data_IF_861231551328
#
_entry.id   IF_861231551328
#
_cell.length_a   1.000
_cell.length_b   1.000
_cell.length_c   1.000
_cell.angle_alpha   90.00
_cell.angle_beta   90.00
_cell.angle_gamma   90.00
#
_symmetry.space_group_name_H-M   'P 1'
#
loop_
_entity.id
_entity.type
_entity.pdbx_description
1 polymer ?
#
# COMPACT_ATOMS: atom_id res chain seq x y z
N UNK A 1 -1.96 -22.13 10.77
CA UNK A 1 -3.28 -21.48 9.54
C UNK A 1 -1.93 -20.19 9.79
N UNK A 2 -1.68 -20.42 8.00
CA UNK A 2 -0.90 -19.75 7.46
C UNK A 2 -1.97 -18.69 6.54
N UNK A 3 -1.82 -17.22 6.32
CA UNK A 3 -3.03 -16.55 5.84
C UNK A 3 -2.37 -16.55 4.92
N UNK A 4 -3.13 -16.47 3.59
CA UNK A 4 -2.75 -16.37 2.64
C UNK A 4 -2.43 -14.08 2.49
N UNK A 5 -1.58 -14.77 1.51
CA UNK A 5 -0.52 -13.56 0.76
C UNK A 5 -1.08 -12.00 0.84
N UNK A 6 -2.54 -12.31 0.26
CA UNK A 6 -3.64 -11.33 -0.43
C UNK A 6 -4.17 -11.23 0.62
N UNK A 7 -4.40 -11.49 1.92
CA UNK A 7 -5.10 -11.27 3.14
C UNK A 7 -4.50 -10.09 4.28
N UNK A 8 -3.19 -9.87 3.57
CA UNK A 8 -2.14 -8.80 4.36
C UNK A 8 -2.77 -7.41 3.67
N UNK A 9 -3.03 -6.42 4.71
CA UNK A 9 -2.96 -5.29 4.76
C UNK A 9 -1.80 -4.22 4.22
N UNK A 10 -1.96 -3.83 3.04
CA UNK A 10 -1.76 -2.57 2.54
C UNK A 10 -1.73 -1.27 3.36
N UNK A 11 -3.15 -0.95 3.58
CA UNK A 11 -3.36 0.23 4.87
C UNK A 11 -4.07 0.01 5.99
N UNK A 12 -2.90 0.04 6.83
CA UNK A 12 -3.18 -0.58 8.54
C UNK A 12 -3.95 0.55 8.95
N UNK A 13 -4.35 1.45 8.26
CA UNK A 13 -5.44 2.39 8.81
C UNK A 13 -6.91 2.46 8.63
N UNK A 14 -7.12 1.79 7.72
CA UNK A 14 -8.73 1.58 7.49
C UNK A 14 -8.71 0.10 6.77
N UNK A 15 -7.89 -0.99 7.00
CA UNK A 15 -8.05 -2.05 6.88
C UNK A 15 -8.07 -2.93 5.44
N UNK A 16 -7.45 -2.23 4.88
CA UNK A 16 -7.61 -2.54 3.23
C UNK A 16 -6.39 -3.80 2.59
N UNK A 17 -6.76 -4.95 2.96
CA UNK A 17 -5.97 -5.88 2.06
C UNK A 17 -5.42 -5.64 0.41
N UNK A 18 -5.05 -6.75 0.41
CA UNK A 18 -4.17 -6.58 -0.89
C UNK A 18 -5.30 -7.48 -2.40
N UNK A 19 -6.09 -8.38 -1.73
CA UNK A 19 -7.44 -8.30 -2.26
C UNK A 19 -8.65 -7.51 -2.19
N UNK A 20 -8.49 -6.57 -1.86
CA UNK A 20 -9.15 -5.89 -1.94
C UNK A 20 -8.84 -4.76 -2.66
N UNK A 21 -7.67 -4.41 -2.60
CA UNK A 21 -6.96 -3.48 -3.47
C UNK A 21 -7.24 -4.08 -5.20
N UNK A 22 -6.61 -5.42 -5.39
CA UNK A 22 -6.72 -5.77 -6.16
C UNK A 22 -8.35 -6.26 -7.24
N UNK A 23 -9.72 -6.09 -6.04
CA UNK A 23 -10.63 -7.05 -6.74
C UNK A 23 -11.03 -4.83 -6.91
N UNK A 24 -10.83 -3.92 -6.29
CA UNK A 24 -10.86 -2.56 -7.07
C UNK A 24 -10.23 -2.19 -8.04
N UNK A 25 -9.05 -2.14 -8.07
CA UNK A 25 -8.32 -1.69 -9.34
C UNK A 25 -8.85 -2.47 -10.77
N UNK A 26 -8.98 -3.79 -10.50
CA UNK A 26 -9.68 -4.32 -11.56
C UNK A 26 -11.40 -4.02 -12.32
N UNK A 27 -12.13 -3.71 -11.11
CA UNK A 27 -13.35 -3.29 -11.25
C UNK A 27 -13.04 -1.78 -12.29
N UNK A 28 -12.85 -0.95 -11.12
CA UNK A 28 -12.67 1.21 -11.71
C UNK A 28 -11.73 0.99 -12.09
N UNK A 29 -10.96 0.32 -12.59
CA UNK A 29 -9.61 0.40 -13.58
C UNK A 29 -8.98 1.93 -13.60
N UNK A 30 -8.58 2.64 -12.43
CA UNK A 30 -7.98 3.67 -12.33
C UNK A 30 -6.92 4.10 -12.94
N UNK A 31 -7.10 5.00 -13.44
CA UNK A 31 -6.32 6.40 -14.39
C UNK A 31 -4.49 6.26 -14.11
N UNK A 32 -4.80 6.70 -12.43
CA UNK A 32 -3.63 7.69 -11.57
C UNK A 32 -3.74 6.89 -10.31
N UNK A 33 -2.67 6.80 -9.53
CA UNK A 33 -2.54 6.10 -8.42
C UNK A 33 -3.40 6.74 -7.09
N UNK A 34 -3.22 8.34 -7.68
CA UNK A 34 -4.23 8.61 -6.18
C UNK A 34 -5.77 8.14 -6.55
N UNK A 35 -6.51 7.95 -7.49
CA UNK A 35 -7.75 7.03 -7.38
C UNK A 35 -7.87 5.77 -6.54
N UNK A 36 -6.56 5.21 -5.96
CA UNK A 36 -6.52 4.08 -4.92
C UNK A 36 -7.48 4.34 -3.57
N UNK A 37 -7.48 5.47 -3.57
CA UNK A 37 -7.63 6.30 -1.93
C UNK A 37 -9.48 6.05 -1.91
N UNK A 38 -10.22 6.13 -3.04
CA UNK A 38 -11.30 5.73 -3.42
C UNK A 38 -11.52 4.22 -2.80
N UNK A 39 -10.78 3.16 -2.84
CA UNK A 39 -10.72 1.87 -2.48
C UNK A 39 -10.80 2.02 -0.75
N UNK A 40 -11.85 2.37 0.20
CA UNK A 40 -11.81 2.56 1.99
C UNK A 40 -11.17 3.73 1.94
N UNK A 41 -11.07 4.63 1.27
CA UNK A 41 -10.29 5.71 2.22
C UNK A 41 -8.37 5.43 2.30
N UNK A 42 -8.47 4.17 1.32
CA UNK A 42 -6.88 3.99 1.56
C UNK A 42 -6.08 5.21 0.85
N UNK A 43 -4.96 4.95 1.92
CA UNK A 43 -3.65 6.09 2.05
C UNK A 43 -4.12 8.05 2.45
N UNK A 44 -5.56 8.19 3.06
CA UNK A 44 -5.42 9.11 3.34
C UNK A 44 -5.43 9.63 5.04
N UNK A 45 -5.40 8.28 5.81
CA UNK A 45 -4.64 8.24 6.96
C UNK A 45 -3.51 9.20 7.29
N UNK A 46 -2.96 8.05 8.24
CA UNK A 46 -1.01 8.20 8.08
C UNK A 46 0.05 8.47 7.08
N UNK A 47 -1.17 8.26 5.68
CA UNK A 47 0.37 8.54 4.64
C UNK A 47 1.11 7.35 4.14
N UNK A 48 1.43 6.61 5.25
CA UNK A 48 2.67 5.61 5.27
C UNK A 48 2.29 4.60 3.99
N UNK A 49 1.15 4.15 3.63
CA UNK A 49 1.18 3.26 2.91
C UNK A 49 0.73 3.70 1.13
N UNK A 50 1.14 5.08 0.91
CA UNK A 50 1.05 5.88 -0.19
C UNK A 50 2.16 5.23 -1.56
N UNK A 51 3.41 5.12 -1.19
CA UNK A 51 4.33 4.52 -2.08
C UNK A 51 4.11 2.91 -2.08
N UNK A 52 3.51 2.42 -1.60
CA UNK A 52 2.99 0.97 -1.87
C UNK A 52 1.73 1.12 -2.83
N UNK A 53 0.84 2.01 -2.70
CA UNK A 53 -0.67 1.98 -3.50
C UNK A 53 0.22 2.53 -4.89
N UNK A 54 1.18 3.26 -4.86
CA UNK A 54 1.97 3.49 -6.53
C UNK A 54 2.37 2.46 -6.90
N UNK A 55 2.88 1.91 -6.13
CA UNK A 55 3.79 0.40 -6.38
C UNK A 55 2.62 -0.62 -7.52
N UNK A 56 1.98 -0.65 -6.52
CA UNK A 56 0.94 -1.47 -6.78
C UNK A 56 -0.40 -0.78 -7.71
N UNK A 57 -0.35 0.10 -8.52
CA UNK A 57 -1.28 0.95 -9.80
C UNK A 57 -0.18 0.67 -10.42
N UNK A 58 1.64 0.87 -10.34
CA UNK A 58 1.97 0.38 -11.73
C UNK A 58 2.33 -0.83 -11.60
N UNK A 59 2.28 -2.13 -11.07
CA UNK A 59 2.61 -3.11 -11.28
C UNK A 59 1.16 -3.85 -12.16
N UNK A 60 0.01 -3.39 -11.81
CA UNK A 60 -1.21 -3.83 -12.32
C UNK A 60 -0.90 -3.28 -13.86
N UNK A 61 -0.87 -1.96 -13.94
CA UNK A 61 -0.53 -1.04 -15.47
C UNK A 61 0.27 -1.95 -16.29
N UNK A 62 1.50 -2.79 -15.85
CA UNK A 62 2.42 -3.76 -16.40
C UNK A 62 1.70 -5.00 -16.24
N UNK A 63 0.77 -5.47 -16.00
CA UNK A 63 0.25 -6.90 -16.02
C UNK A 63 0.84 -7.80 -14.67
N UNK A 64 1.57 -7.25 -13.57
CA UNK A 64 2.70 -7.88 -12.95
C UNK A 64 1.61 -8.18 -11.71
N UNK A 65 2.10 -9.17 -10.97
CA UNK A 65 0.97 -9.27 -9.56
C UNK A 65 1.27 -8.01 -8.78
N UNK A 66 0.10 -8.44 -8.22
CA UNK A 66 0.38 -6.88 -6.75
C UNK A 66 1.19 -7.71 -5.32
N UNK A 67 2.13 -6.94 -4.96
CA UNK A 67 2.85 -7.82 -3.66
C UNK A 67 3.19 -6.86 -2.85
N UNK A 68 3.40 -7.42 -1.61
CA UNK A 68 4.35 -6.09 -0.42
C UNK A 68 5.65 -7.29 -0.12
N UNK A 69 6.42 -6.15 -0.38
CA UNK A 69 8.03 -7.38 -0.20
C UNK A 69 8.40 -7.54 0.57
N UNK A 70 8.03 -7.54 2.21
CA UNK A 70 7.91 -7.79 4.15
C UNK A 70 6.31 -8.56 4.29
N UNK A 71 7.06 -9.34 5.28
CA UNK A 71 6.07 -9.87 6.08
C UNK A 71 4.84 -8.49 6.83
N UNK A 72 3.64 -9.40 6.84
CA UNK A 72 2.82 -8.26 7.90
C UNK A 72 3.13 -7.88 8.88
N UNK A 73 4.04 -8.54 9.64
CA UNK A 73 4.37 -7.92 11.09
C UNK A 73 5.64 -6.90 10.95
N UNK A 74 6.83 -6.98 9.90
CA UNK A 74 7.62 -6.28 9.93
C UNK A 74 7.15 -5.35 8.62
N UNK A 75 6.03 -4.94 7.75
CA UNK A 75 5.04 -4.07 7.47
C UNK A 75 4.38 -3.01 8.91
N UNK A 76 4.20 -3.48 9.50
CA UNK A 76 3.44 -2.98 10.65
C UNK A 76 4.85 -2.25 11.79
N UNK A 77 5.76 -2.80 11.81
CA UNK A 77 6.86 -2.29 12.93
C UNK A 77 7.14 -1.13 12.30
N UNK A 78 7.62 -1.06 10.63
CA UNK A 78 8.23 -0.40 9.64
C UNK A 78 7.29 1.16 10.02
N UNK A 79 5.84 0.58 9.53
CA UNK A 79 5.29 1.89 9.82
C UNK A 79 4.59 2.36 11.29
N UNK A 80 5.27 1.43 12.53
CA UNK A 80 5.22 1.83 13.62
C UNK A 80 6.32 3.23 14.20
N UNK A 81 7.63 2.58 13.14
CA UNK A 81 9.22 3.57 13.36
C UNK A 81 8.97 4.95 12.76
N UNK A 82 7.96 4.85 10.93
CA UNK A 82 7.36 5.98 10.48
C UNK A 82 6.70 7.17 11.72
N UNK A 83 5.73 6.79 12.42
CA UNK A 83 4.83 7.34 13.05
C UNK A 83 5.68 7.92 14.14
N UNK A 84 6.44 7.50 15.00
CA UNK A 84 7.69 7.65 16.10
C UNK A 84 8.10 8.85 15.49
N UNK A 85 9.15 8.47 13.97
CA UNK A 85 9.74 9.54 13.63
C UNK A 85 9.08 11.34 13.52
N UNK A 86 7.52 10.95 13.19
CA UNK A 86 7.49 12.48 13.41
C UNK A 86 7.26 12.94 11.60
N UNK A 87 7.80 12.10 10.50
CA UNK A 87 8.09 12.84 9.48
C UNK A 87 6.94 13.37 8.90
N UNK A 88 7.37 14.91 8.67
CA UNK A 88 5.88 15.95 7.74
C UNK A 88 6.52 15.37 6.45
N UNK A 89 4.92 14.96 5.92
CA UNK A 89 5.43 14.32 4.88
C UNK A 89 5.78 15.65 3.98
N UNK A 90 6.89 16.08 3.49
CA UNK A 90 7.00 16.90 2.09
C UNK A 90 7.83 16.44 0.56
N UNK A 91 8.43 15.08 0.46
CA UNK A 91 8.76 14.41 -0.35
C UNK A 91 8.53 12.65 -0.53
N UNK A 92 7.98 12.41 -1.14
CA UNK A 92 7.96 10.83 -1.30
C UNK A 92 9.49 10.17 -1.31
N UNK A 93 10.64 10.95 -1.82
CA UNK A 93 11.86 10.76 -1.85
C UNK A 93 12.60 9.98 -0.13
N UNK A 94 11.56 10.30 0.75
CA UNK A 94 12.09 10.18 1.93
C UNK A 94 12.20 8.56 2.40
N UNK A 95 11.35 7.59 1.67
CA UNK A 95 11.04 6.33 1.78
C UNK A 95 11.71 5.49 1.15
N UNK A 96 12.68 4.18 1.82
CA UNK A 96 13.54 3.80 1.09
C UNK A 96 12.99 3.22 0.10
N UNK A 97 13.74 3.24 -0.34
CA UNK A 97 12.89 2.90 -2.30
C UNK A 97 12.74 0.67 -1.67
N UNK A 98 11.21 0.73 -2.10
CA UNK A 98 10.93 -0.67 -2.62
C UNK A 98 11.47 -1.30 -3.09
N UNK A 99 12.68 -2.35 -2.64
CA UNK A 99 12.94 -3.09 -3.47
C UNK A 99 12.47 -3.55 -4.84
N UNK A 100 13.49 -3.58 -5.91
CA UNK A 100 12.80 -3.75 -7.15
C UNK A 100 12.15 -5.25 -6.81
#
# INVERSE_FOLDING_TARGET
>A
MEKDPLDHEVCLCFHVSIRKMQHFIEREKPTVPSQLSQCLDAGTGCRWCVPFLCKMHRQWKAGEAMDLPVSPEEYAERRGAYRRAGVKNDRLDSIPPLAD
#
